data_IF_114206623242
#
_entry.id   IF_114206623242
#
_cell.length_a   1.000
_cell.length_b   1.000
_cell.length_c   1.000
_cell.angle_alpha   90.00
_cell.angle_beta   90.00
_cell.angle_gamma   90.00
#
_symmetry.space_group_name_H-M   'P 1'
#
loop_
_entity.id
_entity.type
_entity.pdbx_description
1 polymer ?
#
# COMPACT_ATOMS: atom_id res chain seq x y z
N UNK A 1 72.13 -29.58 -46.72
CA UNK A 1 71.76 -28.69 -45.33
C UNK A 1 70.61 -28.87 -44.26
N UNK A 2 71.79 -28.84 -43.12
CA UNK A 2 70.94 -29.42 -41.81
C UNK A 2 70.19 -28.31 -41.30
N UNK A 3 69.08 -28.44 -40.78
CA UNK A 3 68.63 -26.97 -39.77
C UNK A 3 69.48 -27.00 -38.16
N UNK A 4 70.40 -26.25 -37.95
CA UNK A 4 71.06 -26.00 -36.45
C UNK A 4 70.38 -26.73 -35.51
N UNK A 5 70.88 -27.48 -34.25
CA UNK A 5 69.99 -27.50 -33.67
C UNK A 5 69.48 -26.73 -32.26
N UNK A 6 69.72 -25.82 -32.50
CA UNK A 6 68.86 -24.61 -31.99
C UNK A 6 67.29 -23.46 -32.64
N UNK A 7 67.40 -24.65 -33.76
CA UNK A 7 65.85 -24.37 -35.29
C UNK A 7 65.16 -25.35 -34.86
N UNK A 8 65.81 -26.72 -34.36
CA UNK A 8 64.84 -28.12 -33.82
C UNK A 8 64.23 -27.57 -32.70
N UNK A 9 64.86 -27.18 -31.55
CA UNK A 9 64.40 -26.99 -30.38
C UNK A 9 63.04 -25.77 -29.91
N UNK A 10 63.82 -25.32 -30.53
CA UNK A 10 62.40 -23.58 -31.38
C UNK A 10 61.47 -24.21 -31.55
N UNK A 11 61.39 -25.03 -32.90
CA UNK A 11 60.36 -25.69 -33.87
C UNK A 11 59.66 -26.57 -32.48
N UNK A 12 60.33 -27.67 -31.87
CA UNK A 12 59.48 -28.23 -30.65
C UNK A 12 58.91 -27.64 -29.45
N UNK A 13 59.62 -26.57 -29.38
CA UNK A 13 59.06 -25.61 -28.06
C UNK A 13 57.68 -25.06 -28.72
N UNK A 14 57.64 -24.34 -30.26
CA UNK A 14 56.30 -23.53 -30.64
C UNK A 14 55.64 -24.75 -31.00
N UNK A 15 55.76 -26.19 -31.12
CA UNK A 15 54.78 -27.30 -31.12
C UNK A 15 54.38 -27.70 -29.76
N UNK A 16 54.98 -28.11 -29.00
CA UNK A 16 54.37 -28.21 -27.63
C UNK A 16 53.43 -26.80 -26.86
N UNK A 17 53.89 -25.76 -27.32
CA UNK A 17 53.35 -24.80 -27.38
C UNK A 17 51.99 -24.63 -28.10
N UNK A 18 51.76 -25.31 -28.81
CA UNK A 18 50.54 -25.53 -29.80
C UNK A 18 49.51 -26.61 -29.79
N UNK A 19 50.40 -27.95 -29.01
CA UNK A 19 49.38 -28.65 -28.51
C UNK A 19 48.87 -28.17 -27.29
N UNK A 20 49.98 -27.78 -26.02
CA UNK A 20 49.13 -26.80 -25.30
C UNK A 20 47.52 -26.33 -24.99
N UNK A 21 47.91 -25.38 -26.51
CA UNK A 21 46.82 -24.79 -27.15
C UNK A 21 45.11 -25.49 -27.20
N UNK A 22 45.85 -26.17 -28.22
CA UNK A 22 44.68 -27.12 -28.47
C UNK A 22 44.08 -27.83 -27.58
N UNK A 23 45.08 -28.45 -26.08
CA UNK A 23 44.29 -29.46 -25.30
C UNK A 23 43.31 -28.46 -24.75
N UNK A 24 43.76 -27.16 -24.34
CA UNK A 24 43.02 -25.91 -23.87
C UNK A 24 41.62 -25.77 -24.61
N UNK A 25 41.68 -25.67 -25.83
CA UNK A 25 40.44 -25.71 -25.96
C UNK A 25 39.66 -26.63 -26.45
N UNK A 26 40.88 -28.24 -26.77
CA UNK A 26 39.14 -29.36 -26.37
C UNK A 26 38.50 -29.38 -24.86
N UNK A 27 39.60 -28.92 -24.25
CA UNK A 27 38.86 -28.74 -22.70
C UNK A 27 37.70 -27.78 -22.28
N UNK A 28 37.87 -27.00 -23.20
CA UNK A 28 37.02 -25.60 -22.94
C UNK A 28 35.33 -26.26 -24.08
N UNK A 29 35.50 -27.07 -25.15
CA UNK A 29 34.40 -27.31 -25.57
C UNK A 29 33.57 -28.01 -25.26
N UNK A 30 34.68 -29.27 -24.79
CA UNK A 30 34.12 -30.44 -23.88
C UNK A 30 33.34 -29.68 -22.61
N UNK A 31 33.55 -28.39 -21.67
CA UNK A 31 33.07 -27.98 -20.75
C UNK A 31 31.62 -27.19 -21.34
N UNK A 32 31.46 -26.77 -22.25
CA UNK A 32 30.45 -25.95 -23.39
C UNK A 32 29.51 -26.77 -23.46
N UNK A 33 29.90 -28.26 -23.88
CA UNK A 33 29.05 -29.11 -24.35
C UNK A 33 28.08 -30.08 -23.24
N UNK A 34 29.42 -29.83 -22.32
CA UNK A 34 28.43 -29.88 -20.76
C UNK A 34 27.65 -29.36 -20.24
N UNK A 35 27.97 -28.04 -20.43
CA UNK A 35 26.85 -26.90 -19.97
C UNK A 35 25.69 -27.11 -20.79
N UNK A 36 25.44 -26.63 -22.44
CA UNK A 36 24.82 -27.08 -23.10
C UNK A 36 23.71 -28.37 -23.12
N UNK A 37 24.66 -28.87 -22.43
CA UNK A 37 23.63 -30.31 -21.98
C UNK A 37 22.82 -30.07 -21.36
N UNK A 38 23.22 -29.73 -19.76
CA UNK A 38 22.75 -29.40 -18.80
C UNK A 38 21.63 -28.27 -19.19
N UNK A 39 21.57 -27.30 -19.60
CA UNK A 39 20.64 -26.16 -20.24
C UNK A 39 19.84 -26.83 -21.04
N UNK A 40 19.99 -27.97 -21.69
CA UNK A 40 18.66 -28.58 -22.72
C UNK A 40 18.08 -29.13 -21.75
N UNK A 41 18.51 -30.09 -21.23
CA UNK A 41 17.90 -30.63 -19.95
C UNK A 41 16.96 -30.03 -19.23
N UNK A 42 17.65 -28.77 -18.57
CA UNK A 42 16.54 -27.84 -18.07
C UNK A 42 15.26 -27.10 -18.70
N UNK A 43 15.73 -27.17 -19.88
CA UNK A 43 14.65 -26.25 -20.62
C UNK A 43 13.55 -27.56 -20.82
N UNK A 44 14.07 -28.69 -21.23
CA UNK A 44 13.43 -29.66 -21.30
C UNK A 44 12.36 -30.40 -20.34
N UNK A 45 12.77 -30.30 -19.19
CA UNK A 45 12.33 -30.50 -17.98
C UNK A 45 11.31 -29.26 -17.32
N UNK A 46 11.66 -28.09 -17.68
CA UNK A 46 10.68 -26.90 -18.08
C UNK A 46 9.80 -26.82 -19.15
N UNK A 47 9.90 -27.13 -19.99
CA UNK A 47 8.92 -27.36 -21.15
C UNK A 47 7.56 -28.51 -20.79
N UNK A 48 7.97 -29.31 -19.95
CA UNK A 48 7.73 -31.01 -19.58
C UNK A 48 6.33 -30.59 -18.56
N UNK A 49 6.78 -29.76 -17.70
CA UNK A 49 6.47 -28.82 -16.90
C UNK A 49 4.68 -27.91 -17.43
N UNK A 50 5.28 -27.39 -18.44
CA UNK A 50 4.61 -26.38 -18.80
C UNK A 50 2.99 -27.08 -19.65
N UNK A 51 3.07 -28.18 -19.75
CA UNK A 51 2.29 -29.18 -20.76
C UNK A 51 0.86 -29.44 -19.67
N UNK A 52 0.81 -29.13 -18.55
CA UNK A 52 -0.16 -29.21 -17.14
C UNK A 52 -0.63 -28.28 -16.69
N UNK A 53 -0.36 -26.83 -17.40
CA UNK A 53 -1.21 -25.62 -17.24
C UNK A 53 -2.37 -25.51 -17.16
N UNK A 54 -2.96 -26.47 -16.45
CA UNK A 54 -4.56 -26.10 -16.58
C UNK A 54 -5.44 -24.48 -16.41
N UNK A 55 -6.18 -24.33 -17.22
CA UNK A 55 -6.93 -23.12 -16.89
C UNK A 55 -6.45 -21.52 -16.02
N UNK A 56 -5.66 -21.70 -15.68
CA UNK A 56 -5.17 -20.46 -14.91
C UNK A 56 -3.99 -20.52 -14.30
N UNK A 57 -2.79 -19.45 -14.54
CA UNK A 57 -1.63 -19.55 -13.49
C UNK A 57 -2.45 -19.07 -12.49
N UNK A 58 -0.99 -19.93 -11.10
CA UNK A 58 -1.37 -19.71 -10.11
C UNK A 58 -1.56 -18.39 -9.32
N UNK A 59 -0.42 -17.96 -10.64
CA UNK A 59 -0.14 -16.16 -9.98
C UNK A 59 -1.47 -15.37 -10.77
N UNK A 60 -2.38 -15.62 -11.65
CA UNK A 60 -2.81 -15.18 -12.27
C UNK A 60 -4.51 -15.19 -11.09
N UNK A 61 -4.59 -16.34 -10.71
CA UNK A 61 -5.57 -17.06 -9.19
C UNK A 61 -5.32 -16.42 -8.15
N UNK A 62 -3.93 -16.03 -7.50
CA UNK A 62 -3.89 -15.09 -6.77
C UNK A 62 -4.10 -13.46 -7.14
N UNK A 63 -3.87 -13.08 -8.33
CA UNK A 63 -3.74 -11.44 -8.40
C UNK A 63 -5.74 -11.60 -8.34
N UNK A 64 -6.31 -12.36 -8.78
CA UNK A 64 -7.74 -12.51 -8.83
C UNK A 64 -8.62 -12.43 -7.40
N UNK A 65 -8.37 -13.42 -6.82
CA UNK A 65 -8.22 -13.51 -5.63
C UNK A 65 -7.95 -12.14 -4.81
N UNK A 66 -7.10 -11.21 -4.50
CA UNK A 66 -6.72 -9.84 -3.96
C UNK A 66 -7.51 -9.53 -5.26
N UNK A 67 -8.43 -9.04 -5.96
CA UNK A 67 -8.84 -7.88 -6.61
C UNK A 67 -10.17 -8.21 -5.93
N UNK A 68 -10.73 -9.49 -6.39
CA UNK A 68 -11.75 -9.77 -5.45
C UNK A 68 -12.06 -9.73 -3.66
N UNK A 69 -10.99 -9.51 -3.02
CA UNK A 69 -11.57 -8.97 -2.23
C UNK A 69 -11.42 -7.34 -1.71
N UNK A 70 -10.62 -7.08 -2.45
CA UNK A 70 -10.52 -5.04 -2.57
C UNK A 70 -11.46 -4.61 -3.28
N UNK A 71 -12.61 -5.25 -3.68
CA UNK A 71 -13.68 -4.93 -4.74
C UNK A 71 -14.65 -5.03 -3.17
N UNK A 72 -15.03 -6.62 -2.89
CA UNK A 72 -15.53 -6.70 -1.98
C UNK A 72 -15.73 -5.74 -0.93
N UNK A 73 -14.24 -5.42 -0.20
CA UNK A 73 -14.24 -4.59 0.69
C UNK A 73 -14.41 -3.02 0.31
N UNK A 74 -14.34 -2.36 -1.37
CA UNK A 74 -14.72 -1.51 -1.01
C UNK A 74 -16.15 -0.92 -0.98
N UNK A 75 -16.82 -2.97 -1.94
CA UNK A 75 -18.00 -2.75 -2.04
C UNK A 75 -19.03 -2.43 -0.42
N UNK A 76 -18.32 -2.71 -0.17
CA UNK A 76 -18.69 -2.72 1.73
C UNK A 76 -18.80 -1.38 2.41
N UNK A 77 -17.63 -0.74 2.21
CA UNK A 77 -17.62 0.52 2.37
C UNK A 77 -18.32 1.23 1.78
N UNK A 78 -19.04 1.17 0.90
CA UNK A 78 -19.38 2.23 -0.43
C UNK A 78 -21.55 1.67 0.10
N UNK A 79 -21.36 0.42 0.54
CA UNK A 79 -22.66 0.12 1.29
C UNK A 79 -22.67 0.85 2.58
N UNK A 80 -21.82 0.84 3.40
CA UNK A 80 -21.76 1.41 4.81
C UNK A 80 -21.75 3.07 4.76
N UNK A 81 -21.29 4.08 3.46
CA UNK A 81 -21.77 5.36 3.31
C UNK A 81 -22.80 5.31 2.54
N UNK A 82 -23.86 4.47 1.81
CA UNK A 82 -24.59 4.74 1.83
C UNK A 82 -26.08 4.82 2.74
N UNK A 83 -25.67 3.79 3.39
CA UNK A 83 -26.64 3.51 4.76
C UNK A 83 -26.52 4.70 5.41
N UNK A 84 -25.68 5.30 5.79
CA UNK A 84 -25.43 6.45 6.27
C UNK A 84 -25.86 7.79 6.34
N UNK A 85 -25.60 7.71 4.90
CA UNK A 85 -25.96 8.78 4.30
C UNK A 85 -28.04 8.60 4.27
N UNK A 86 -28.57 7.82 4.17
CA UNK A 86 -29.89 7.35 4.22
C UNK A 86 -29.89 6.92 5.31
N UNK A 87 -29.68 7.13 6.39
CA UNK A 87 -30.00 7.26 7.89
C UNK A 87 -29.74 8.59 8.24
N UNK A 88 -29.10 9.50 8.01
CA UNK A 88 -29.23 11.24 8.02
C UNK A 88 -30.46 11.43 7.19
N UNK A 89 -30.48 11.23 6.15
CA UNK A 89 -32.49 11.76 4.97
C UNK A 89 -33.62 11.45 5.97
N UNK A 90 -33.12 9.78 7.17
CA UNK A 90 -34.18 9.53 7.62
C UNK A 90 -34.47 10.32 9.18
N UNK A 91 -33.28 10.27 9.42
CA UNK A 91 -33.41 11.33 10.88
C UNK A 91 -33.78 12.82 10.43
N UNK A 92 -32.76 13.60 8.97
CA UNK A 92 -33.70 14.93 8.94
C UNK A 92 -35.03 15.10 8.81
N UNK A 93 -35.73 14.15 7.94
CA UNK A 93 -37.23 13.87 7.97
C UNK A 93 -38.00 13.61 8.72
N UNK A 94 -37.33 12.68 9.82
CA UNK A 94 -38.37 12.56 10.95
C UNK A 94 -38.28 13.40 12.08
N UNK A 95 -36.96 14.40 12.58
CA UNK A 95 -36.99 15.56 13.14
C UNK A 95 -37.87 16.41 12.67
N UNK A 96 -37.99 17.23 11.19
CA UNK A 96 -38.03 18.17 10.75
C UNK A 96 -37.24 19.27 10.80
N UNK A 97 -37.73 20.93 10.54
CA UNK A 97 -37.01 22.20 10.94
C UNK A 97 -37.17 22.22 12.35
N UNK A 98 -36.05 22.58 13.35
CA UNK A 98 -36.68 23.06 14.69
C UNK A 98 -38.02 24.10 14.83
N UNK A 99 -38.92 24.29 15.19
CA UNK A 99 -40.41 25.12 15.55
C UNK A 99 -39.86 26.23 15.91
N UNK A 100 -39.71 27.77 15.55
CA UNK A 100 -39.33 28.91 15.94
C UNK A 100 -40.28 28.83 17.46
N UNK A 101 -39.13 29.60 18.41
CA UNK A 101 -39.59 29.65 19.89
C UNK A 101 -39.94 31.48 20.19
N UNK A 102 -39.31 32.21 19.35
CA UNK A 102 -38.98 33.48 19.13
C UNK A 102 -40.44 33.89 18.97
N UNK A 103 -41.55 34.84 19.75
CA UNK A 103 -42.50 35.34 19.26
C UNK A 103 -43.61 34.77 20.02
N UNK A 104 -43.30 33.76 20.59
CA UNK A 104 -44.50 32.72 21.09
C UNK A 104 -45.00 33.16 22.22
N UNK A 105 -46.74 33.51 22.97
CA UNK A 105 -46.95 33.79 23.74
C UNK A 105 -46.80 32.22 25.01
N UNK A 106 -46.61 32.71 26.68
CA UNK A 106 -46.44 31.83 27.71
C UNK A 106 -46.96 30.66 27.72
N UNK A 107 -48.29 30.66 27.17
CA UNK A 107 -49.57 29.28 27.19
C UNK A 107 -48.93 28.59 26.22
N UNK A 108 -48.38 28.99 24.68
CA UNK A 108 -48.71 28.30 23.67
C UNK A 108 -46.71 27.53 24.03
N UNK A 109 -46.13 28.15 24.26
CA UNK A 109 -44.59 27.36 24.72
C UNK A 109 -45.25 26.65 26.03
N UNK A 110 -45.82 26.48 26.35
CA UNK A 110 -46.12 25.26 27.71
C UNK A 110 -47.15 24.31 26.84
N UNK A 111 -47.65 24.34 26.00
CA UNK A 111 -48.41 23.10 25.16
C UNK A 111 -47.09 22.99 24.52
N UNK A 112 -46.08 23.50 23.88
CA UNK A 112 -45.54 22.70 22.61
C UNK A 112 -44.08 21.63 23.91
N UNK A 113 -44.01 22.35 24.69
CA UNK A 113 -43.32 21.46 25.87
C UNK A 113 -43.96 19.94 26.20
N UNK A 114 -45.78 20.44 26.57
CA UNK A 114 -46.10 19.20 27.03
C UNK A 114 -46.35 18.27 25.53
N UNK A 115 -46.21 18.63 24.23
CA UNK A 115 -46.62 18.36 23.25
C UNK A 115 -45.16 17.42 22.56
N UNK A 116 -43.33 18.06 22.97
CA UNK A 116 -42.62 17.59 22.90
C UNK A 116 -42.53 16.52 24.00
N UNK A 117 -42.80 16.29 25.03
CA UNK A 117 -42.82 15.46 26.31
C UNK A 117 -43.69 14.50 25.60
N UNK A 118 -44.74 14.17 25.11
CA UNK A 118 -45.58 13.21 24.80
C UNK A 118 -45.28 12.62 23.62
N UNK A 119 -44.52 13.32 23.01
CA UNK A 119 -44.20 12.71 21.42
C UNK A 119 -43.14 11.83 22.03
N UNK A 120 -42.16 12.51 23.01
CA UNK A 120 -40.71 11.50 23.52
C UNK A 120 -41.11 10.62 24.40
N UNK A 121 -42.10 10.58 25.04
CA UNK A 121 -42.75 8.90 26.04
C UNK A 121 -42.98 8.06 24.70
N UNK A 122 -43.51 8.38 23.78
CA UNK A 122 -44.27 7.20 22.25
C UNK A 122 -42.63 6.91 22.33
N UNK A 123 -42.02 7.38 21.72
CA UNK A 123 -40.94 7.21 21.23
C UNK A 123 -39.95 6.52 22.13
N UNK A 124 -40.37 6.67 22.91
CA UNK A 124 -38.98 5.68 24.02
C UNK A 124 -39.68 4.41 23.80
N UNK A 125 -41.35 4.49 24.02
CA UNK A 125 -41.95 3.16 23.85
C UNK A 125 -41.25 2.31 23.13
N UNK A 126 -41.63 2.88 21.75
CA UNK A 126 -41.45 1.82 20.16
C UNK A 126 -39.72 2.07 20.26
N UNK A 127 -38.73 2.67 20.93
CA UNK A 127 -37.32 2.45 21.22
C UNK A 127 -36.82 1.19 22.15
N UNK A 128 -37.90 0.73 23.39
CA UNK A 128 -37.73 -0.16 23.80
C UNK A 128 -38.12 -1.54 23.36
N UNK A 129 -39.15 -1.49 22.29
CA UNK A 129 -39.53 -2.56 21.61
C UNK A 129 -38.41 -3.32 20.69
N UNK A 130 -38.07 -2.17 19.78
CA UNK A 130 -37.29 -2.06 18.80
C UNK A 130 -35.40 -2.86 19.40
N UNK A 131 -35.12 -2.15 20.58
CA UNK A 131 -34.13 -2.40 21.16
C UNK A 131 -33.98 -4.17 21.83
N UNK A 132 -35.39 -4.26 22.70
CA UNK A 132 -35.49 -5.74 23.13
C UNK A 132 -35.74 -6.85 22.16
N UNK A 133 -36.65 -6.89 20.86
CA UNK A 133 -36.48 -7.61 19.64
C UNK A 133 -35.01 -7.47 19.10
N UNK A 134 -34.15 -6.89 19.00
CA UNK A 134 -32.87 -6.86 18.78
C UNK A 134 -32.02 -7.90 19.53
N UNK A 135 -32.21 -7.34 21.17
CA UNK A 135 -31.15 -8.33 21.90
C UNK A 135 -32.22 -9.67 21.60
N UNK A 136 -33.79 -9.94 21.86
CA UNK A 136 -33.35 -11.64 21.15
C UNK A 136 -32.98 -11.92 20.24
N UNK A 137 -32.67 -11.48 18.66
CA UNK A 137 -32.26 -11.62 17.90
C UNK A 137 -30.85 -11.88 17.91
N UNK A 138 -30.25 -11.19 19.03
CA UNK A 138 -28.66 -11.40 18.89
C UNK A 138 -28.29 -12.72 19.97
N UNK A 139 -28.99 -12.95 21.34
CA UNK A 139 -29.03 -14.14 21.81
C UNK A 139 -29.05 -15.36 20.89
N UNK A 140 -30.01 -15.32 19.54
CA UNK A 140 -30.52 -16.76 18.84
C UNK A 140 -29.23 -16.59 18.06
N UNK A 141 -28.56 -15.71 17.47
CA UNK A 141 -27.27 -15.71 16.71
C UNK A 141 -26.52 -16.09 17.49
N UNK A 142 -25.94 -15.70 18.81
CA UNK A 142 -24.99 -16.39 19.11
C UNK A 142 -25.75 -17.99 19.48
N UNK A 143 -26.82 -18.47 20.23
CA UNK A 143 -26.41 -20.25 20.30
C UNK A 143 -26.63 -20.73 19.11
N UNK A 144 -26.87 -20.04 18.18
CA UNK A 144 -26.65 -20.78 16.47
C UNK A 144 -25.22 -20.74 16.13
N UNK A 145 -24.49 -19.58 16.13
CA UNK A 145 -23.24 -19.82 16.69
C UNK A 145 -22.39 -20.76 17.12
N UNK A 146 -22.89 -20.84 18.69
CA UNK A 146 -22.13 -21.98 19.39
C UNK A 146 -22.45 -23.04 18.65
N UNK A 147 -23.59 -23.51 18.54
CA UNK A 147 -24.48 -25.32 17.67
C UNK A 147 -23.43 -24.96 16.67
N UNK A 148 -23.29 -24.19 15.49
CA UNK A 148 -22.41 -24.34 14.65
C UNK A 148 -20.91 -24.53 14.81
N UNK A 149 -20.27 -23.92 15.67
CA UNK A 149 -18.79 -24.78 16.27
C UNK A 149 -19.15 -25.87 17.25
N UNK A 150 -19.92 -26.48 17.38
CA UNK A 150 -20.04 -27.35 18.69
C UNK A 150 -19.89 -28.82 17.12
N UNK A 151 -20.69 -28.33 16.36
CA UNK A 151 -21.07 -29.58 14.94
C UNK A 151 -19.20 -28.84 14.11
N UNK A 152 -19.05 -27.92 14.17
CA UNK A 152 -17.88 -28.40 13.26
C UNK A 152 -16.47 -28.45 14.35
N UNK A 153 -16.93 -29.20 15.61
CA UNK A 153 -16.09 -30.10 16.32
C UNK A 153 -15.22 -28.77 17.06
N UNK A 154 -15.12 -28.38 18.33
CA UNK A 154 -14.70 -27.51 19.38
C UNK A 154 -12.73 -28.08 18.90
N UNK A 155 -12.80 -29.58 18.81
CA UNK A 155 -11.61 -29.51 18.20
C UNK A 155 -10.99 -29.86 16.95
N UNK A 156 -11.04 -29.08 16.07
CA UNK A 156 -10.82 -28.96 14.77
C UNK A 156 -9.38 -28.91 15.24
N UNK A 157 -8.26 -29.93 15.17
CA UNK A 157 -6.84 -29.97 15.48
C UNK A 157 -6.55 -29.25 14.66
N UNK A 158 -5.51 -27.89 14.95
CA UNK A 158 -5.02 -26.69 13.93
C UNK A 158 -4.17 -27.87 13.24
N UNK A 159 -3.77 -27.90 12.14
CA UNK A 159 -2.65 -28.70 11.10
C UNK A 159 -1.71 -27.74 11.72
N UNK A 160 -0.65 -28.71 12.33
CA UNK A 160 0.57 -28.39 12.76
C UNK A 160 1.32 -27.72 11.75
N UNK A 161 1.22 -27.26 11.17
CA UNK A 161 2.68 -26.27 10.20
C UNK A 161 3.75 -26.27 10.62
N UNK A 162 4.88 -26.80 10.02
CA UNK A 162 5.99 -26.41 10.50
C UNK A 162 6.83 -25.30 9.80
N UNK A 163 6.37 -24.05 10.74
CA UNK A 163 6.68 -22.76 10.75
C UNK A 163 8.10 -22.74 10.63
N UNK A 164 8.65 -22.59 9.91
CA UNK A 164 10.65 -21.93 9.58
C UNK A 164 10.72 -20.86 10.57
N UNK A 165 11.04 -20.53 11.57
CA UNK A 165 11.87 -19.87 12.27
C UNK A 165 12.12 -19.01 11.58
N UNK A 166 12.65 -18.97 10.29
CA UNK A 166 13.63 -17.54 9.89
C UNK A 166 12.94 -16.73 8.64
N UNK A 167 11.13 -17.29 8.24
CA UNK A 167 10.03 -16.11 7.77
C UNK A 167 10.16 -14.80 8.29
N UNK A 168 10.23 -14.75 9.33
CA UNK A 168 10.07 -13.50 9.88
C UNK A 168 11.25 -12.26 10.14
N UNK A 169 12.57 -13.40 9.90
CA UNK A 169 14.06 -12.63 9.61
C UNK A 169 14.31 -12.15 8.31
N UNK A 170 13.97 -13.26 7.60
CA UNK A 170 13.77 -12.45 5.76
C UNK A 170 13.06 -11.73 5.20
N UNK A 171 11.90 -11.55 5.83
CA UNK A 171 10.74 -10.60 6.25
C UNK A 171 11.65 -9.07 6.93
N UNK A 172 12.26 -9.25 7.74
CA UNK A 172 12.72 -8.29 8.34
C UNK A 172 13.74 -7.60 8.04
N UNK A 173 14.69 -8.54 7.15
CA UNK A 173 16.16 -8.26 6.31
C UNK A 173 15.05 -7.59 5.05
N UNK A 174 14.23 -8.31 4.38
CA UNK A 174 13.57 -7.61 3.17
C UNK A 174 12.76 -6.06 3.59
N UNK A 175 12.30 -6.00 4.42
CA UNK A 175 11.74 -4.65 4.79
C UNK A 175 12.64 -3.95 5.09
N UNK A 176 14.34 -4.04 5.75
CA UNK A 176 15.27 -2.97 5.67
C UNK A 176 15.60 -2.79 4.36
N UNK A 177 16.24 -3.87 3.47
CA UNK A 177 16.06 -3.51 2.03
C UNK A 177 15.03 -2.90 1.52
N UNK A 178 14.08 -2.99 1.61
CA UNK A 178 12.80 -1.59 0.83
C UNK A 178 12.81 -0.50 1.79
N UNK A 179 13.08 -0.56 3.06
CA UNK A 179 13.06 0.91 3.63
C UNK A 179 14.05 1.70 3.40
N UNK A 180 15.20 0.67 3.23
CA UNK A 180 16.53 1.64 2.79
C UNK A 180 16.62 1.98 0.91
N UNK A 181 15.79 1.17 0.25
CA UNK A 181 15.24 1.84 -1.37
C UNK A 181 14.69 2.61 -1.38
N UNK A 182 13.63 3.18 -0.47
CA UNK A 182 12.73 3.70 -0.10
C UNK A 182 13.10 5.20 0.27
N UNK A 183 13.99 5.02 1.55
CA UNK A 183 14.68 5.85 2.00
C UNK A 183 16.11 6.59 1.25
N UNK A 184 16.56 5.74 0.10
CA UNK A 184 17.49 6.17 -0.81
C UNK A 184 16.27 7.06 -1.83
N UNK A 185 15.20 6.72 -2.28
CA UNK A 185 14.88 7.59 -3.16
C UNK A 185 13.68 9.11 -2.42
N UNK A 186 14.13 8.99 -1.26
CA UNK A 186 13.34 10.43 -0.83
C UNK A 186 14.44 10.89 -0.74
N UNK A 187 15.79 10.88 -0.50
CA UNK A 187 17.14 11.57 -0.03
C UNK A 187 17.66 11.64 -1.25
N UNK A 188 17.09 11.39 -2.48
CA UNK A 188 17.49 11.98 -4.42
C UNK A 188 16.99 13.46 -3.96
N UNK A 189 17.45 14.19 -4.36
CA UNK A 189 16.78 15.29 -5.14
C UNK A 189 16.39 15.46 -6.12
N UNK A 190 14.97 15.38 -6.48
CA UNK A 190 14.45 15.52 -7.43
C UNK A 190 14.94 16.38 -8.41
N UNK A 191 15.78 16.80 -9.22
CA UNK A 191 15.82 17.65 -10.22
C UNK A 191 14.63 17.74 -10.79
N UNK A 192 14.10 19.05 -10.68
CA UNK A 192 12.68 19.16 -11.70
C UNK A 192 13.49 19.78 -12.89
N UNK A 193 13.49 18.75 -14.28
CA UNK A 193 13.78 19.63 -15.52
C UNK A 193 12.97 20.35 -15.93
N UNK A 194 12.67 21.47 -15.56
CA UNK A 194 12.03 22.50 -16.57
C UNK A 194 12.52 22.70 -17.71
N UNK A 195 13.44 22.12 -18.11
CA UNK A 195 14.49 22.40 -19.73
C UNK A 195 13.92 21.38 -20.94
N UNK A 196 12.54 21.05 -20.72
CA UNK A 196 11.88 19.64 -21.41
C UNK A 196 10.32 19.81 -21.68
N UNK A 197 9.91 20.73 -20.87
CA UNK A 197 8.67 21.34 -21.10
C UNK A 197 8.45 22.53 -21.42
N UNK A 198 7.95 22.34 -22.95
CA UNK A 198 7.62 23.61 -23.64
C UNK A 198 6.63 24.57 -23.28
N UNK A 199 6.59 25.86 -23.62
CA UNK A 199 6.23 26.29 -23.30
C UNK A 199 4.21 26.48 -23.35
N UNK A 200 3.68 26.96 -22.35
CA UNK A 200 2.22 27.31 -22.45
C UNK A 200 1.77 27.71 -20.82
N UNK A 201 0.98 28.91 -21.03
CA UNK A 201 1.32 29.95 -19.67
C UNK A 201 2.03 30.36 -18.30
N UNK A 202 2.65 31.51 -18.97
CA UNK A 202 2.94 32.62 -18.18
C UNK A 202 1.94 33.40 -17.61
N UNK A 203 1.39 33.30 -16.74
CA UNK A 203 0.72 34.18 -15.68
C UNK A 203 1.32 34.48 -14.33
N UNK A 204 2.52 35.16 -14.23
CA UNK A 204 2.52 36.34 -13.20
C UNK A 204 4.45 36.82 -13.00
N UNK A 205 3.61 38.06 -12.60
CA UNK A 205 4.97 38.90 -13.73
C UNK A 205 6.00 38.67 -12.67
N UNK A 206 7.76 39.38 -12.76
CA UNK A 206 8.50 38.77 -12.18
C UNK A 206 8.32 39.76 -10.84
N UNK A 207 7.75 39.80 -9.41
CA UNK A 207 8.27 41.08 -8.92
C UNK A 207 9.77 40.67 -8.62
N UNK A 208 10.26 42.08 -8.42
CA UNK A 208 11.57 42.10 -8.30
C UNK A 208 12.27 41.56 -6.46
N UNK A 209 13.53 40.96 -6.55
CA UNK A 209 14.03 40.84 -5.41
C UNK A 209 14.16 41.86 -4.60
N UNK A 210 14.19 41.82 -3.08
CA UNK A 210 14.01 42.70 -1.77
C UNK A 210 15.77 43.03 -1.28
N UNK A 211 16.92 42.86 -2.82
CA UNK A 211 17.64 43.71 -2.97
C UNK A 211 17.60 45.28 -3.60
N UNK A 212 16.85 45.12 -4.63
CA UNK A 212 16.73 46.73 -5.31
C UNK A 212 15.95 47.59 -4.48
N UNK A 213 15.76 47.81 -3.18
CA UNK A 213 14.78 48.62 -2.30
C UNK A 213 15.39 48.99 -1.29
N UNK A 214 16.88 48.93 -0.73
CA UNK A 214 17.82 49.40 -0.17
C UNK A 214 18.77 50.76 -0.43
N UNK A 215 18.46 51.95 -0.62
CA UNK A 215 19.18 52.83 -1.46
C UNK A 215 18.69 54.32 -1.18
N UNK A 216 17.35 54.34 -0.36
CA UNK A 216 17.48 55.66 -0.25
C UNK A 216 16.77 55.91 0.81
N UNK A 217 16.77 56.29 2.49
CA UNK A 217 16.97 57.43 3.47
C UNK A 217 17.19 57.32 4.33
N UNK A 218 18.68 58.66 4.55
CA UNK A 218 18.99 58.93 4.87
C UNK A 218 18.93 60.20 6.21
N UNK A 219 18.78 59.94 7.33
CA UNK A 219 18.23 61.09 8.52
C UNK A 219 16.84 60.92 8.91
N UNK A 220 16.33 61.14 10.01
CA UNK A 220 16.18 62.09 10.93
C UNK A 220 15.75 61.80 12.53
N UNK A 221 16.07 62.12 13.21
CA UNK A 221 15.60 62.30 14.69
C UNK A 221 15.50 60.73 15.33
N UNK A 222 15.82 60.59 16.71
CA UNK A 222 15.81 61.52 17.83
C UNK A 222 14.63 60.90 18.72
N UNK A 223 14.71 60.21 19.97
CA UNK A 223 14.86 61.11 21.25
C UNK A 223 13.60 60.14 22.57
N UNK A 224 14.06 59.92 23.56
CA UNK A 224 13.57 59.79 24.63
C UNK A 224 12.87 58.10 25.01
N UNK A 225 12.86 57.68 25.85
CA UNK A 225 13.19 57.91 27.24
C UNK A 225 13.85 56.86 28.30
N UNK A 226 14.35 57.48 29.09
CA UNK A 226 15.23 56.83 30.09
C UNK A 226 14.63 56.36 31.44
N UNK A 227 15.22 55.20 32.38
CA UNK A 227 15.18 54.88 33.87
C UNK A 227 13.72 54.46 34.55
N UNK A 228 13.94 53.80 35.45
CA UNK A 228 14.97 52.33 35.79
C UNK A 228 13.91 51.44 37.31
N UNK A 229 14.49 50.71 37.53
CA UNK A 229 14.31 50.10 38.85
C UNK A 229 15.38 48.77 39.04
N UNK A 230 16.57 48.90 39.49
CA UNK A 230 17.24 48.18 40.36
C UNK A 230 18.25 48.91 41.49
#
# INVERSE_FOLDING_TARGET
>A
MGLSELEIRRREAQEARKRLSEDEKRKAEEKERKKAEVRARLEEAARAKKGKKGFMTPERKKKLRSLLRQNAAEALKREQERKAAERREVIAKRIGNPQPVDGLSQSKLADLCRDYHKRISKLEDSKYDLEYEVRQKDFVINELSIQVNDLRGKFVKPSLKKVSKYDGKLEKMAKIAAKAENDFRNNLKRVQSTKFTMEEENKDGPTKPEWATKGSAKEVEAQEVEADDE
#
